data_IF_401457660109
#
_entry.id   IF_401457660109
#
_cell.length_a   1.000
_cell.length_b   1.000
_cell.length_c   1.000
_cell.angle_alpha   90.00
_cell.angle_beta   90.00
_cell.angle_gamma   90.00
#
_symmetry.space_group_name_H-M   'P 1'
#
loop_
_entity.id
_entity.type
_entity.pdbx_description
1 polymer ?
#
# COMPACT_ATOMS: atom_id res chain seq x y z
N UNK A 1 24.95 14.87 -21.63
CA UNK A 1 26.13 13.35 -20.53
C UNK A 1 24.36 13.24 -20.12
N UNK A 2 24.28 11.28 -20.30
CA UNK A 2 23.43 10.89 -18.86
C UNK A 2 24.46 10.06 -18.23
N UNK A 3 23.53 10.39 -17.03
CA UNK A 3 24.61 9.28 -16.07
C UNK A 3 23.82 8.11 -16.20
N UNK A 4 25.43 7.07 -15.83
CA UNK A 4 24.91 5.52 -15.92
C UNK A 4 24.38 4.96 -14.90
N UNK A 5 23.46 4.67 -14.66
CA UNK A 5 22.47 3.84 -13.41
C UNK A 5 22.57 2.76 -13.56
N UNK A 6 23.02 1.67 -15.14
CA UNK A 6 23.06 0.65 -15.01
C UNK A 6 24.01 -0.21 -14.15
N UNK A 7 23.27 -1.84 -13.50
CA UNK A 7 24.18 -1.92 -12.66
C UNK A 7 24.15 -1.42 -11.22
N UNK A 8 23.88 -0.51 -10.71
CA UNK A 8 23.40 -0.03 -9.38
C UNK A 8 22.33 -0.68 -8.76
N UNK A 9 22.38 -0.96 -7.09
CA UNK A 9 21.14 -2.10 -6.76
C UNK A 9 20.04 -1.18 -6.68
N UNK A 10 19.13 -1.51 -6.78
CA UNK A 10 18.19 -1.05 -6.76
C UNK A 10 17.45 -1.19 -5.19
N UNK A 11 16.62 -0.43 -4.76
CA UNK A 11 15.61 -0.60 -3.38
C UNK A 11 14.57 0.09 -3.86
N UNK A 12 12.97 -0.67 -3.44
CA UNK A 12 11.91 -0.61 -3.71
C UNK A 12 11.58 0.21 -2.88
N UNK A 13 11.57 1.76 -2.32
CA UNK A 13 11.01 2.07 -1.30
C UNK A 13 9.92 2.15 -1.27
N UNK A 14 8.62 1.75 -1.89
CA UNK A 14 7.25 1.58 -1.84
C UNK A 14 6.78 0.19 -2.15
N UNK A 15 6.89 -0.70 -1.45
CA UNK A 15 5.93 -1.77 -2.65
C UNK A 15 4.39 -1.99 -1.03
N UNK A 16 3.57 -3.43 -1.59
CA UNK A 16 3.17 -4.04 -0.84
C UNK A 16 3.35 -6.02 -1.11
N UNK A 17 2.76 -6.24 0.00
CA UNK A 17 3.38 -7.56 -0.29
C UNK A 17 2.38 -8.27 -1.44
N UNK A 18 3.43 -9.19 -1.90
CA UNK A 18 2.43 -10.06 -3.32
C UNK A 18 2.25 -11.53 -2.61
N UNK A 19 1.11 -11.78 -2.97
CA UNK A 19 0.47 -12.99 -3.03
C UNK A 19 0.75 -14.29 -4.27
N UNK A 20 0.94 -15.09 -4.50
CA UNK A 20 0.90 -16.41 -5.31
C UNK A 20 -0.81 -16.17 -5.47
N UNK A 21 -1.25 -15.92 -6.50
CA UNK A 21 -2.33 -16.05 -7.08
C UNK A 21 -2.82 -16.65 -8.04
N UNK A 22 -1.87 -17.80 -8.24
CA UNK A 22 -2.19 -19.02 -9.13
C UNK A 22 -2.10 -18.16 -11.11
N UNK A 23 -2.42 -18.86 -11.75
CA UNK A 23 -2.77 -18.74 -12.90
C UNK A 23 -4.05 -17.51 -12.95
N UNK A 24 -3.82 -16.46 -13.53
CA UNK A 24 -4.14 -15.56 -14.23
C UNK A 24 -5.12 -15.42 -15.43
N UNK A 25 -6.06 -15.27 -15.49
CA UNK A 25 -7.08 -14.53 -17.01
C UNK A 25 -6.32 -13.00 -16.98
N UNK A 26 -6.22 -12.62 -18.21
CA UNK A 26 -6.22 -11.45 -19.21
C UNK A 26 -6.48 -9.82 -18.13
N UNK A 27 -7.41 -10.00 -17.79
CA UNK A 27 -8.71 -9.52 -17.09
C UNK A 27 -8.11 -9.47 -15.79
N UNK A 28 -7.90 -10.25 -14.89
CA UNK A 28 -7.29 -10.52 -13.28
C UNK A 28 -5.98 -9.58 -13.26
N UNK A 29 -4.62 -10.11 -14.40
CA UNK A 29 -4.00 -9.44 -14.79
C UNK A 29 -3.82 -8.17 -15.10
N UNK A 30 -4.77 -7.43 -15.98
CA UNK A 30 -5.24 -6.30 -16.14
C UNK A 30 -5.76 -5.33 -15.11
N UNK A 31 -6.21 -6.02 -14.20
CA UNK A 31 -7.09 -5.46 -13.14
C UNK A 31 -5.90 -5.36 -11.78
N UNK A 32 -5.15 -6.19 -11.88
CA UNK A 32 -4.13 -6.41 -10.64
C UNK A 32 -2.95 -5.48 -10.94
N UNK A 33 -2.90 -5.57 -12.03
CA UNK A 33 -1.43 -4.32 -12.74
C UNK A 33 -1.77 -2.97 -12.94
N UNK A 34 -2.91 -2.40 -13.34
CA UNK A 34 -3.46 -1.20 -14.07
C UNK A 34 -4.21 -0.54 -12.78
N UNK A 35 -4.23 -0.51 -11.55
CA UNK A 35 -5.11 0.05 -10.39
C UNK A 35 -6.21 -0.50 -10.29
N UNK A 36 -6.72 -1.68 -10.87
CA UNK A 36 -8.46 -2.05 -11.33
C UNK A 36 -9.00 -2.05 -10.41
N UNK A 37 -8.37 -1.54 -8.64
CA UNK A 37 -9.89 -1.47 -7.36
C UNK A 37 -10.07 -0.42 -7.07
N UNK A 38 -9.67 0.62 -7.76
CA UNK A 38 -9.88 2.18 -7.74
C UNK A 38 -11.28 2.44 -7.94
N UNK A 39 -11.75 1.71 -9.12
CA UNK A 39 -13.09 2.29 -10.13
C UNK A 39 -13.96 1.59 -9.21
N UNK A 40 -13.96 0.50 -8.54
CA UNK A 40 -14.81 -0.20 -7.91
C UNK A 40 -15.30 0.37 -7.05
N UNK A 41 -14.42 1.41 -6.06
CA UNK A 41 -14.81 2.48 -5.01
C UNK A 41 -15.03 3.93 -5.28
N UNK A 42 -14.63 4.09 -6.09
CA UNK A 42 -14.36 5.69 -6.58
C UNK A 42 -15.41 5.92 -8.00
N UNK A 43 -15.50 5.45 -8.96
CA UNK A 43 -16.83 5.51 -9.78
C UNK A 43 -17.78 5.80 -9.39
N UNK A 44 -18.46 4.96 -8.73
CA UNK A 44 -19.54 4.89 -7.80
C UNK A 44 -19.70 6.58 -6.80
N UNK A 45 -19.02 6.88 -6.22
CA UNK A 45 -18.31 7.39 -5.27
C UNK A 45 -18.71 8.79 -6.07
N UNK A 46 -18.20 9.17 -7.06
CA UNK A 46 -18.19 9.88 -8.17
C UNK A 46 -19.73 10.12 -9.10
N UNK A 47 -20.78 9.20 -9.06
CA UNK A 47 -22.02 8.96 -9.62
C UNK A 47 -21.70 8.66 -10.59
N UNK A 48 -20.85 7.83 -11.18
CA UNK A 48 -21.12 6.58 -12.13
C UNK A 48 -21.50 4.88 -12.02
N UNK A 49 -22.41 4.63 -12.74
CA UNK A 49 -23.30 3.24 -12.13
C UNK A 49 -22.13 2.37 -13.07
N UNK A 50 -21.28 1.50 -12.48
CA UNK A 50 -20.85 0.52 -12.49
C UNK A 50 -21.61 -0.70 -13.49
N UNK A 51 -22.16 -0.38 -14.86
CA UNK A 51 -22.56 -1.08 -15.80
C UNK A 51 -21.38 -2.34 -16.10
N UNK A 52 -22.17 -3.16 -17.43
CA UNK A 52 -21.05 -3.89 -17.47
C UNK A 52 -20.51 -3.16 -18.95
N UNK A 53 -21.41 -2.50 -19.63
CA UNK A 53 -20.68 -1.79 -20.70
C UNK A 53 -19.33 -1.33 -20.01
N UNK A 54 -19.88 0.00 -19.01
CA UNK A 54 -18.69 0.94 -18.87
C UNK A 54 -17.51 -0.23 -18.05
N UNK A 55 -17.57 -1.52 -17.35
CA UNK A 55 -16.66 -2.06 -17.08
C UNK A 55 -16.00 -2.72 -18.45
N UNK A 56 -16.23 -3.29 -19.25
CA UNK A 56 -15.54 -3.14 -20.43
C UNK A 56 -14.85 -2.13 -21.35
N UNK A 57 -15.31 -0.99 -21.07
CA UNK A 57 -14.96 0.30 -21.57
C UNK A 57 -13.41 0.70 -20.64
N UNK A 58 -13.75 0.31 -19.09
CA UNK A 58 -12.75 0.42 -18.47
C UNK A 58 -11.23 -0.77 -18.93
N UNK A 59 -11.99 -1.83 -18.97
CA UNK A 59 -11.24 -2.78 -19.72
C UNK A 59 -9.86 -2.58 -20.13
N UNK A 60 -10.18 -2.25 -21.60
CA UNK A 60 -9.86 -1.11 -22.65
C UNK A 60 -9.30 0.17 -22.45
N UNK A 61 -9.59 0.95 -21.72
CA UNK A 61 -8.84 2.32 -21.66
C UNK A 61 -7.68 1.41 -20.75
N UNK A 62 -7.25 0.59 -19.39
CA UNK A 62 -6.35 0.18 -18.65
C UNK A 62 -5.55 -0.11 -19.83
N UNK A 63 -5.70 -1.35 -20.95
CA UNK A 63 -4.65 -1.97 -21.72
C UNK A 63 -4.28 -1.06 -23.04
N UNK A 64 -4.98 0.55 -23.27
CA UNK A 64 -4.53 1.41 -24.04
C UNK A 64 -3.19 2.43 -23.60
N UNK A 65 -3.52 2.64 -21.75
CA UNK A 65 -2.69 3.29 -21.17
C UNK A 65 -1.03 2.46 -21.47
N UNK A 66 -0.05 4.02 -21.52
CA UNK A 66 1.19 4.18 -21.64
C UNK A 66 2.16 3.00 -20.58
N UNK A 67 1.74 3.03 -19.72
CA UNK A 67 2.14 2.12 -18.01
C UNK A 67 1.88 1.19 -18.54
N UNK A 68 0.60 0.69 -18.91
CA UNK A 68 -0.07 -0.96 -19.33
C UNK A 68 0.97 -1.41 -20.54
N UNK A 69 0.79 -0.24 -21.70
CA UNK A 69 1.80 -1.31 -22.81
C UNK A 69 3.23 -1.36 -22.75
N UNK A 70 3.91 -0.44 -21.58
CA UNK A 70 5.19 -0.38 -21.26
C UNK A 70 5.57 -1.83 -20.22
N UNK A 71 4.40 -1.92 -19.42
CA UNK A 71 4.69 -3.05 -18.74
C UNK A 71 4.74 -4.36 -19.10
N UNK A 72 3.71 -4.58 -20.75
CA UNK A 72 3.46 -5.48 -21.23
C UNK A 72 4.88 -5.75 -22.59
N UNK A 73 5.08 -5.43 -22.71
CA UNK A 73 6.94 -4.93 -23.07
C UNK A 73 7.79 -5.76 -22.16
N UNK A 74 8.44 -4.56 -21.38
CA UNK A 74 9.16 -4.88 -20.25
C UNK A 74 9.01 -7.01 -19.89
N UNK A 75 7.98 -7.04 -19.74
CA UNK A 75 7.61 -8.51 -19.32
C UNK A 75 8.12 -9.36 -20.50
N UNK A 76 7.60 -8.88 -21.54
CA UNK A 76 7.61 -9.92 -22.69
C UNK A 76 9.19 -9.74 -23.03
N UNK A 77 10.30 -8.90 -23.07
CA UNK A 77 11.36 -9.01 -22.93
C UNK A 77 12.33 -9.61 -22.23
N UNK A 78 11.65 -9.92 -20.89
CA UNK A 78 11.85 -10.74 -19.76
C UNK A 78 11.67 -12.26 -20.17
N UNK A 79 10.86 -12.63 -20.22
CA UNK A 79 10.06 -13.97 -21.10
C UNK A 79 10.97 -14.35 -21.95
N UNK A 80 11.29 -13.27 -22.91
CA UNK A 80 11.89 -13.53 -24.58
C UNK A 80 10.30 -13.53 -25.08
N UNK A 81 9.42 -12.85 -25.47
CA UNK A 81 8.30 -13.17 -26.27
C UNK A 81 7.95 -12.24 -26.96
N UNK A 82 7.07 -12.20 -27.91
CA UNK A 82 6.24 -11.03 -28.30
C UNK A 82 5.97 -10.41 -27.49
N UNK A 83 5.74 -8.53 -27.70
CA UNK A 83 4.70 -7.46 -26.58
C UNK A 83 3.78 -7.80 -26.71
N UNK A 84 3.10 -8.81 -26.37
CA UNK A 84 1.44 -9.11 -26.41
C UNK A 84 0.81 -10.19 -25.38
N UNK A 85 -0.12 -9.23 -24.97
CA UNK A 85 -0.46 -9.56 -22.85
C UNK A 85 -0.69 -11.11 -23.28
N UNK A 86 -1.02 -11.60 -24.38
CA UNK A 86 -1.50 -13.55 -24.19
C UNK A 86 -0.25 -14.00 -23.77
N UNK A 87 0.73 -13.62 -25.14
CA UNK A 87 2.09 -14.42 -24.77
C UNK A 87 2.55 -14.34 -23.71
N UNK A 88 2.85 -12.74 -22.86
CA UNK A 88 2.94 -12.21 -21.46
C UNK A 88 2.71 -13.48 -20.57
N UNK A 89 1.28 -13.31 -20.31
CA UNK A 89 0.15 -14.20 -19.74
C UNK A 89 0.68 -15.92 -19.75
N UNK A 90 0.66 -16.17 -20.99
CA UNK A 90 0.99 -17.60 -20.94
C UNK A 90 1.98 -18.11 -20.46
N UNK A 91 3.29 -16.90 -20.39
CA UNK A 91 4.59 -17.34 -20.08
C UNK A 91 4.54 -17.36 -18.55
N UNK A 92 3.66 -16.16 -17.89
CA UNK A 92 3.62 -15.59 -16.40
C UNK A 92 3.14 -17.25 -16.06
N UNK A 93 2.01 -17.29 -16.28
CA UNK A 93 1.04 -18.33 -15.79
C UNK A 93 2.01 -20.06 -15.57
N UNK A 94 2.91 -20.10 -16.48
CA UNK A 94 3.58 -21.34 -16.67
C UNK A 94 4.73 -21.23 -15.95
N UNK A 95 5.65 -20.15 -15.46
CA UNK A 95 6.65 -19.37 -14.36
C UNK A 95 6.00 -19.87 -12.89
N UNK A 96 4.48 -19.19 -12.75
CA UNK A 96 4.36 -19.66 -11.55
C UNK A 96 3.78 -20.98 -11.21
N UNK A 97 3.47 -21.95 -12.04
CA UNK A 97 2.72 -22.86 -11.80
C UNK A 97 3.95 -23.94 -11.85
N UNK A 98 4.99 -23.15 -12.40
CA UNK A 98 6.20 -24.50 -12.27
C UNK A 98 7.16 -24.03 -10.30
N UNK A 99 6.65 -23.04 -10.15
CA UNK A 99 7.18 -22.30 -8.92
C UNK A 99 7.23 -21.01 -8.78
N UNK A 100 6.50 -20.04 -8.01
CA UNK A 100 6.18 -18.69 -7.75
C UNK A 100 7.23 -18.18 -7.03
N UNK A 101 7.89 -18.79 -5.91
CA UNK A 101 9.01 -18.46 -6.06
C UNK A 101 10.49 -18.10 -6.47
N UNK A 102 10.46 -19.05 -7.36
CA UNK A 102 11.46 -18.86 -8.28
C UNK A 102 11.06 -17.75 -9.56
N UNK A 103 9.81 -17.66 -9.95
CA UNK A 103 9.14 -17.11 -10.40
C UNK A 103 10.11 -15.32 -9.84
N UNK A 104 9.41 -15.25 -8.75
CA UNK A 104 9.54 -13.80 -7.99
C UNK A 104 10.99 -13.43 -7.96
N UNK A 105 11.87 -14.80 -7.74
CA UNK A 105 13.29 -14.50 -7.82
C UNK A 105 13.82 -13.93 -8.57
N UNK A 106 13.24 -14.35 -10.15
CA UNK A 106 13.91 -13.93 -11.73
C UNK A 106 14.03 -12.71 -11.98
N UNK A 107 12.41 -12.13 -11.55
CA UNK A 107 11.84 -10.71 -11.47
C UNK A 107 12.73 -9.53 -10.40
N UNK A 108 12.73 -9.88 -9.33
CA UNK A 108 13.25 -9.16 -8.67
C UNK A 108 15.20 -9.24 -9.07
N UNK A 109 15.80 -10.06 -9.61
CA UNK A 109 16.90 -10.86 -9.76
C UNK A 109 16.90 -9.53 -11.77
N UNK A 110 15.97 -9.77 -12.45
CA UNK A 110 16.15 -9.16 -13.41
C UNK A 110 16.22 -7.06 -13.31
N UNK A 111 15.16 -6.85 -12.45
CA UNK A 111 15.17 -5.81 -12.24
C UNK A 111 16.43 -5.22 -11.33
N UNK A 112 16.89 -6.16 -10.60
CA UNK A 112 18.17 -5.65 -9.65
C UNK A 112 17.78 -5.28 -8.44
N UNK A 113 16.52 -5.54 -7.79
CA UNK A 113 16.28 -5.14 -6.58
C UNK A 113 16.82 -5.76 -5.34
N UNK A 114 17.14 -4.98 -4.89
CA UNK A 114 17.80 -5.93 -3.46
C UNK A 114 17.55 -5.51 -2.02
N UNK A 115 16.45 -4.53 -2.19
CA UNK A 115 15.82 -4.29 -0.98
C UNK A 115 14.49 -3.59 -1.75
N UNK A 116 13.39 -3.88 -0.47
CA UNK A 116 12.40 -3.72 -0.40
C UNK A 116 11.78 -3.23 0.53
N UNK A 117 11.35 -2.07 0.67
CA UNK A 117 10.10 -1.18 1.72
C UNK A 117 8.87 -1.62 1.56
N UNK A 118 8.42 -2.45 2.18
CA UNK A 118 7.09 -2.84 2.36
C UNK A 118 5.99 -2.60 3.69
N UNK A 119 4.96 -1.99 3.00
CA UNK A 119 3.98 -1.72 3.75
C UNK A 119 2.54 -2.64 4.03
N UNK A 120 2.44 -3.16 5.15
CA UNK A 120 1.69 -4.23 5.41
C UNK A 120 0.48 -4.13 5.65
N UNK A 121 0.16 -2.88 5.86
CA UNK A 121 -1.18 -2.38 5.82
C UNK A 121 -2.46 -2.65 4.70
N UNK A 122 -1.61 -2.99 3.57
CA UNK A 122 -2.59 -3.29 2.77
C UNK A 122 -1.95 -4.99 1.83
N UNK A 123 -2.58 -5.86 1.44
CA UNK A 123 -3.89 -5.88 1.28
C UNK A 123 -4.90 -5.99 2.71
N UNK A 124 -5.96 -6.10 3.11
CA UNK A 124 -6.81 -6.17 4.09
C UNK A 124 -7.21 -7.53 3.89
N UNK A 125 -7.17 -8.50 4.62
CA UNK A 125 -6.98 -8.67 5.93
C UNK A 125 -5.31 -8.56 6.34
N UNK A 126 -4.97 -7.83 7.05
CA UNK A 126 -3.27 -7.69 6.99
C UNK A 126 -2.73 -9.07 6.74
N UNK A 127 -1.31 -9.10 5.54
CA UNK A 127 -0.56 -10.38 5.82
C UNK A 127 0.56 -10.43 7.29
N UNK A 128 1.01 -11.06 7.39
CA UNK A 128 2.07 -11.61 8.14
C UNK A 128 3.82 -11.43 7.61
N UNK A 129 4.68 -10.76 8.12
CA UNK A 129 5.49 -10.67 7.92
C UNK A 129 6.58 -11.40 7.19
N UNK A 130 6.70 -12.90 8.44
CA UNK A 130 7.19 -13.49 8.11
C UNK A 130 6.97 -14.62 6.88
N UNK A 131 5.68 -15.22 6.32
CA UNK A 131 5.43 -15.94 5.02
C UNK A 131 5.80 -15.00 3.84
N UNK A 132 5.75 -13.81 3.78
CA UNK A 132 5.93 -12.62 2.97
C UNK A 132 7.73 -12.82 2.81
N UNK A 133 8.50 -12.32 3.80
CA UNK A 133 10.01 -12.31 3.93
C UNK A 133 10.23 -13.68 3.30
N UNK A 134 9.89 -15.08 4.07
CA UNK A 134 10.33 -16.35 3.16
C UNK A 134 9.97 -16.21 1.57
N UNK A 135 8.89 -15.30 0.71
CA UNK A 135 9.12 -15.70 -0.90
C UNK A 135 9.60 -14.88 -1.31
N UNK A 136 9.77 -13.58 -0.87
CA UNK A 136 10.88 -12.37 -1.43
C UNK A 136 12.91 -12.66 -0.88
N UNK A 137 13.29 -12.61 -2.52
CA UNK A 137 14.81 -13.22 -2.30
C UNK A 137 15.27 -12.06 -2.25
N UNK A 138 15.17 -11.00 -1.10
CA UNK A 138 15.88 -9.79 -0.91
C UNK A 138 15.47 -9.16 0.46
N UNK A 139 15.89 -8.11 0.98
CA UNK A 139 16.26 -8.05 2.31
C UNK A 139 14.53 -6.85 2.42
N UNK A 140 13.82 -7.13 3.35
CA UNK A 140 13.12 -6.36 3.30
C UNK A 140 12.69 -5.52 4.49
N UNK A 141 12.10 -4.56 4.38
CA UNK A 141 11.89 -3.65 5.60
C UNK A 141 10.43 -2.95 5.53
N UNK A 142 9.91 -3.85 7.23
CA UNK A 142 8.30 -3.50 6.83
C UNK A 142 8.56 -2.25 7.45
N UNK A 143 7.22 -1.60 6.95
CA UNK A 143 6.63 -0.27 7.57
C UNK A 143 5.26 -0.45 8.23
N UNK A 144 5.02 -0.16 9.26
CA UNK A 144 3.53 -0.25 9.79
C UNK A 144 2.74 1.15 9.33
N UNK A 145 1.35 0.68 8.63
CA UNK A 145 0.83 2.08 8.44
C UNK A 145 -0.61 2.05 9.68
N UNK A 146 -0.84 2.95 10.05
CA UNK A 146 -1.29 3.31 10.94
C UNK A 146 -2.94 3.99 10.76
N UNK A 147 -3.44 3.91 9.18
CA UNK A 147 -4.56 3.60 8.94
C UNK A 147 -5.72 2.60 9.29
N UNK A 148 -5.27 1.57 8.96
CA UNK A 148 -5.98 0.63 9.82
C UNK A 148 -6.32 0.40 11.05
N UNK A 149 -5.69 0.89 11.69
CA UNK A 149 -5.70 0.72 13.62
C UNK A 149 -6.27 2.26 14.01
N UNK A 150 -6.71 2.98 13.21
CA UNK A 150 -7.19 4.34 13.50
C UNK A 150 -9.05 3.98 12.86
N UNK A 151 -9.34 3.10 11.86
CA UNK A 151 -10.44 2.80 11.93
C UNK A 151 -10.86 1.72 12.74
N UNK A 152 -10.45 0.65 13.35
CA UNK A 152 -10.34 -0.42 14.06
C UNK A 152 -10.62 0.84 15.46
N UNK A 153 -9.98 1.36 16.09
CA UNK A 153 -10.23 2.30 17.22
C UNK A 153 -11.63 3.38 16.76
N UNK A 154 -11.50 3.93 15.88
CA UNK A 154 -13.06 4.80 15.87
C UNK A 154 -13.84 3.58 15.61
N UNK A 155 -14.00 2.15 15.26
CA UNK A 155 -14.77 1.50 15.77
C UNK A 155 -14.84 1.02 16.79
N UNK A 156 -14.17 1.11 18.12
CA UNK A 156 -14.77 0.89 19.33
C UNK A 156 -15.42 2.06 20.46
N UNK A 157 -16.38 1.44 20.93
CA UNK A 157 -16.58 2.36 22.01
C UNK A 157 -16.09 2.80 23.02
N UNK A 158 -14.77 3.29 23.17
CA UNK A 158 -13.67 3.51 24.10
C UNK A 158 -13.15 5.09 24.54
N UNK A 159 -13.49 5.45 25.56
CA UNK A 159 -12.81 7.27 25.70
C UNK A 159 -11.73 7.11 25.03
N UNK A 160 -11.25 8.29 25.19
CA UNK A 160 -10.13 9.01 24.68
C UNK A 160 -8.74 8.71 25.04
N UNK A 161 -8.39 8.41 26.34
CA UNK A 161 -7.17 8.36 27.12
C UNK A 161 -7.37 6.47 26.74
N UNK A 162 -8.16 5.95 26.81
CA UNK A 162 -7.83 4.47 25.96
C UNK A 162 -7.61 4.52 24.31
N UNK A 163 -8.64 5.66 24.22
CA UNK A 163 -8.04 5.29 21.84
C UNK A 163 -6.88 5.92 21.73
N UNK A 164 -6.08 6.51 22.87
CA UNK A 164 -4.72 7.55 22.54
C UNK A 164 -3.36 5.91 22.87
N UNK A 165 -4.04 5.61 24.34
CA UNK A 165 -3.54 4.73 24.95
C UNK A 165 -3.05 3.40 24.18
N UNK A 166 -4.28 2.51 23.45
CA UNK A 166 -4.34 1.96 22.49
C UNK A 166 -3.41 1.82 21.23
N UNK A 167 -3.69 3.32 20.54
CA UNK A 167 -3.19 3.83 19.26
C UNK A 167 -1.54 3.78 19.51
N UNK A 168 -1.20 4.38 20.93
CA UNK A 168 0.57 4.56 21.18
C UNK A 168 1.36 3.05 21.41
N UNK A 169 0.11 1.96 22.22
CA UNK A 169 0.99 0.49 22.54
C UNK A 169 0.86 -0.29 21.31
N UNK A 170 -0.04 0.23 20.32
CA UNK A 170 -0.25 -0.26 19.53
C UNK A 170 1.60 -0.40 18.28
N UNK A 171 1.41 0.78 17.97
CA UNK A 171 3.08 1.23 17.34
C UNK A 171 4.13 1.12 18.27
N UNK A 172 4.01 1.28 19.09
CA UNK A 172 5.21 0.73 20.07
C UNK A 172 5.39 -0.22 19.76
N UNK A 173 4.63 -1.72 20.28
CA UNK A 173 4.75 -2.92 19.89
C UNK A 173 4.97 -3.40 18.43
N UNK A 174 4.48 -2.76 17.67
CA UNK A 174 5.03 -3.01 16.28
C UNK A 174 6.48 -2.80 16.12
N UNK A 175 6.95 -1.84 16.46
CA UNK A 175 8.17 -1.14 16.07
C UNK A 175 9.16 -1.82 16.87
N UNK A 176 8.70 -2.02 18.24
CA UNK A 176 10.04 -3.23 19.34
C UNK A 176 9.44 -4.53 19.19
N UNK A 177 8.83 -5.04 19.24
CA UNK A 177 8.16 -6.67 18.87
C UNK A 177 8.27 -7.76 17.94
N UNK A 178 7.68 -6.77 16.82
CA UNK A 178 6.66 -7.07 15.69
C UNK A 178 7.58 -7.29 14.41
N UNK A 179 8.66 -6.33 14.36
CA UNK A 179 9.74 -6.35 13.52
C UNK A 179 9.49 -5.23 12.21
N UNK A 180 8.72 -4.32 12.72
CA UNK A 180 8.53 -3.58 11.90
C UNK A 180 9.50 -2.04 12.19
N UNK A 181 10.25 -1.22 10.97
CA UNK A 181 10.78 -0.61 11.27
C UNK A 181 10.78 1.25 10.41
N UNK A 182 9.83 1.43 10.16
CA UNK A 182 9.24 2.70 10.56
C UNK A 182 7.70 2.43 10.47
N UNK A 183 7.21 3.61 10.12
CA UNK A 183 5.62 4.10 10.46
C UNK A 183 5.53 4.46 9.08
N UNK A 184 4.53 3.90 8.22
CA UNK A 184 3.43 5.39 7.45
C UNK A 184 2.08 5.74 7.90
N UNK A 185 1.92 6.73 6.82
CA UNK A 185 0.40 7.37 6.72
C UNK A 185 0.77 7.56 5.07
N UNK A 186 -1.23 6.74 4.91
CA UNK A 186 -1.66 7.63 3.35
C UNK A 186 -2.27 8.84 3.98
N UNK A 187 -2.55 9.53 5.04
CA UNK A 187 -3.31 10.72 5.09
C UNK A 187 -3.11 12.06 3.96
N UNK A 188 -2.26 11.60 2.75
CA UNK A 188 -2.43 13.11 2.02
C UNK A 188 -3.72 12.23 1.26
N UNK A 189 -3.77 10.70 0.99
CA UNK A 189 -4.96 10.54 0.20
C UNK A 189 -6.46 10.57 0.87
N UNK A 190 -6.28 10.75 2.10
CA UNK A 190 -7.30 10.72 3.01
C UNK A 190 -7.94 12.35 3.02
N UNK A 191 -7.09 13.47 3.94
CA UNK A 191 -7.90 14.42 4.67
C UNK A 191 -6.57 15.56 3.85
N UNK A 192 -5.50 15.01 3.07
CA UNK A 192 -4.51 16.43 2.80
C UNK A 192 -3.26 16.43 4.04
N UNK A 193 -2.43 17.15 3.33
CA UNK A 193 -1.22 17.16 4.06
C UNK A 193 -1.26 19.05 4.45
N UNK A 194 -2.09 19.24 4.66
CA UNK A 194 -2.68 20.84 5.46
C UNK A 194 -2.89 20.25 6.79
N UNK A 195 -2.02 20.22 7.33
CA UNK A 195 -1.48 19.67 8.60
C UNK A 195 -1.54 21.06 9.72
N UNK A 196 -2.17 21.83 10.58
CA UNK A 196 -2.10 22.53 11.35
C UNK A 196 -0.79 22.23 12.49
N UNK A 197 -0.26 23.28 12.90
CA UNK A 197 0.71 23.17 14.47
C UNK A 197 -0.25 23.13 15.38
N UNK A 198 -1.80 23.20 15.63
CA UNK A 198 -2.09 23.02 16.91
C UNK A 198 -3.03 21.40 16.47
N UNK A 199 -3.02 20.90 15.47
CA UNK A 199 -2.82 19.51 15.49
C UNK A 199 -1.74 18.49 16.62
N UNK A 200 -0.99 19.14 17.12
CA UNK A 200 0.13 18.42 18.54
C UNK A 200 -0.34 18.78 19.82
N UNK A 201 -1.63 19.68 19.72
CA UNK A 201 -2.14 19.56 21.34
C UNK A 201 -2.86 18.54 21.66
N UNK A 202 -2.97 17.81 22.69
CA UNK A 202 -3.53 16.90 23.07
C UNK A 202 -5.15 17.08 23.47
N UNK A 203 -5.34 18.36 23.46
CA UNK A 203 -6.93 18.51 23.67
C UNK A 203 -7.45 18.22 21.93
N UNK A 204 -6.71 18.29 21.26
CA UNK A 204 -7.27 18.56 19.70
C UNK A 204 -7.49 17.07 19.59
N UNK A 205 -7.26 15.62 20.20
CA UNK A 205 -7.65 14.47 19.50
C UNK A 205 -8.86 14.45 20.27
N UNK A 206 -8.75 14.59 21.86
CA UNK A 206 -9.74 14.73 22.59
C UNK A 206 -11.30 14.82 21.41
N UNK A 207 -11.06 16.90 21.49
CA UNK A 207 -12.45 16.98 20.37
C UNK A 207 -12.59 16.80 19.48
N UNK A 208 -11.66 16.37 18.47
CA UNK A 208 -11.99 15.62 17.65
C UNK A 208 -12.88 14.30 17.47
N UNK A 209 -12.18 13.45 18.26
CA UNK A 209 -13.12 12.20 18.80
C UNK A 209 -14.82 12.37 19.39
N UNK A 210 -14.80 13.68 20.11
CA UNK A 210 -15.99 13.90 20.88
C UNK A 210 -17.08 14.25 19.76
N UNK A 211 -16.26 15.17 19.15
CA UNK A 211 -17.10 15.24 17.39
C UNK A 211 -17.36 14.21 16.83
N UNK A 212 -16.20 13.72 16.45
CA UNK A 212 -16.93 12.41 15.66
C UNK A 212 -18.08 11.64 16.00
N UNK A 213 -18.22 11.50 17.40
CA UNK A 213 -18.71 10.50 18.08
C UNK A 213 -20.53 11.64 18.07
N UNK A 214 -20.38 12.14 18.36
CA UNK A 214 -21.71 13.38 18.22
C UNK A 214 -21.68 13.55 17.06
N UNK A 215 -21.37 12.83 15.89
CA UNK A 215 -22.09 13.19 14.18
C UNK A 215 -21.88 14.46 14.21
N UNK A 216 -21.09 15.71 14.91
CA UNK A 216 -20.26 16.74 14.12
C UNK A 216 -19.79 17.10 13.57
N UNK A 217 -20.42 17.10 12.22
CA UNK A 217 -19.70 17.47 10.86
C UNK A 217 -17.90 18.41 11.20
N UNK A 218 -17.65 19.04 10.01
CA UNK A 218 -17.12 20.33 10.32
C UNK A 218 -15.59 19.76 10.30
N UNK A 219 -15.38 19.05 9.39
CA UNK A 219 -13.90 18.43 9.60
C UNK A 219 -13.15 17.68 10.73
N UNK A 220 -13.82 17.58 11.89
CA UNK A 220 -13.30 16.62 13.04
C UNK A 220 -12.32 14.86 12.53
N UNK A 221 -12.77 14.90 11.36
CA UNK A 221 -12.44 13.46 11.00
C UNK A 221 -10.53 14.00 10.83
N UNK A 222 -10.64 14.94 9.74
CA UNK A 222 -9.42 15.69 9.30
C UNK A 222 -8.32 16.16 10.77
N UNK A 223 -8.98 16.54 11.76
CA UNK A 223 -8.74 17.10 13.14
C UNK A 223 -8.02 15.64 13.72
N UNK A 224 -8.98 14.80 13.92
CA UNK A 224 -8.54 13.80 14.54
C UNK A 224 -7.32 12.84 13.99
N UNK A 225 -6.84 12.82 12.49
CA UNK A 225 -5.97 12.51 11.66
C UNK A 225 -4.75 13.20 12.01
N UNK A 226 -5.01 14.40 11.56
CA UNK A 226 -3.72 15.15 11.58
C UNK A 226 -2.60 14.91 13.05
N UNK A 227 -3.91 15.52 14.58
CA UNK A 227 -3.72 14.85 15.55
C UNK A 227 -2.66 13.16 15.81
N UNK A 228 -3.11 12.21 15.37
CA UNK A 228 -2.35 11.19 15.01
C UNK A 228 -1.71 10.74 14.63
N UNK A 229 -1.31 11.60 12.81
CA UNK A 229 0.21 11.63 12.49
C UNK A 229 1.04 12.27 13.01
N UNK A 230 0.78 13.42 13.81
CA UNK A 230 1.93 14.39 14.69
C UNK A 230 2.32 13.04 15.79
N UNK A 231 1.27 12.40 16.24
CA UNK A 231 1.48 11.62 17.53
C UNK A 231 2.62 10.45 16.86
N UNK A 232 2.29 10.40 15.82
CA UNK A 232 2.80 8.81 15.21
C UNK A 232 4.26 9.37 15.02
N UNK A 233 4.58 10.86 14.61
CA UNK A 233 5.96 11.69 14.42
C UNK A 233 6.41 11.66 15.65
N UNK A 234 6.12 11.50 16.72
CA UNK A 234 6.81 11.63 18.43
C UNK A 234 7.19 10.30 18.63
N UNK A 235 5.97 9.30 18.29
CA UNK A 235 6.64 8.11 18.37
C UNK A 235 7.77 7.24 17.58
N UNK A 236 7.85 7.63 16.92
CA UNK A 236 8.80 7.96 15.59
C UNK A 236 10.02 8.24 16.17
N UNK A 237 10.13 8.91 16.62
CA UNK A 237 11.26 9.94 17.11
C UNK A 237 11.64 9.28 18.55
N UNK A 238 10.60 8.95 18.95
CA UNK A 238 11.16 7.71 20.60
C UNK A 238 11.38 6.53 19.94
N UNK A 239 11.34 6.19 19.57
CA UNK A 239 11.71 4.87 18.95
C UNK A 239 13.31 4.88 17.53
N UNK A 240 13.55 6.13 17.35
CA UNK A 240 14.72 6.17 16.55
C UNK A 240 14.29 5.94 15.12
N UNK A 241 13.39 5.67 14.72
CA UNK A 241 12.85 5.67 13.33
C UNK A 241 11.98 6.51 12.09
N UNK A 242 12.53 6.18 10.81
CA UNK A 242 11.34 6.96 9.82
C UNK A 242 10.38 6.67 9.93
N UNK A 243 9.34 7.68 8.87
CA UNK A 243 7.88 8.28 8.83
C UNK A 243 8.00 8.27 7.59
N UNK A 244 7.20 7.38 6.68
CA UNK A 244 6.62 7.50 5.51
C UNK A 244 5.19 8.05 4.59
N UNK A 245 5.33 8.98 4.25
CA UNK A 245 4.17 9.95 3.85
C UNK A 245 3.76 9.54 2.41
#
# INVERSE_FOLDING_TARGET
MGIDVAGLPVIDVHCHPFLDRGELTADDFTRLTAFGGVDDDWLPAGGVELTDAVRDELRRFRRDTAYHKRMVADLAAFFGVEPDLDAVLERRNAAVGAGYSDYVRRLFGDAGITGAVVDFGYPQPAIEIKPIRAQIPTEIVPIYRIEPLIVELLASDIGWDEFRRRFDDTIANALTNRGYRGVKSIIAYRTGLDISPLSRTPDQGYLALDAIRRGLGGGSMKKLRDHLVCRSLELCMEHSVPMQI
#
